data_IF_923781422196
#
_entry.id   IF_923781422196
#
_cell.length_a   1.000
_cell.length_b   1.000
_cell.length_c   1.000
_cell.angle_alpha   90.00
_cell.angle_beta   90.00
_cell.angle_gamma   90.00
#
_symmetry.space_group_name_H-M   'P 1'
#
loop_
_entity.id
_entity.type
_entity.pdbx_description
1 polymer ?
#
# COMPACT_ATOMS: atom_id res chain seq x y z
N UNK A 1 -64.94 -6.67 37.74
CA UNK A 1 -64.78 -6.14 38.61
C UNK A 1 -63.71 -4.61 38.60
N UNK A 2 -63.58 -4.04 39.17
CA UNK A 2 -62.68 -2.93 39.83
C UNK A 2 -60.84 -2.89 39.05
N UNK A 3 -60.35 -1.98 38.45
CA UNK A 3 -59.92 -0.68 38.81
C UNK A 3 -58.69 -0.28 39.71
N UNK A 4 -57.49 -0.04 39.15
CA UNK A 4 -56.19 1.53 39.59
C UNK A 4 -55.28 1.21 39.09
N UNK A 5 -54.73 1.12 38.35
CA UNK A 5 -54.05 2.59 38.08
C UNK A 5 -52.91 3.03 39.23
N UNK A 6 -52.01 3.94 38.94
CA UNK A 6 -50.55 4.56 39.62
C UNK A 6 -49.37 3.83 39.25
N UNK A 7 -48.85 4.21 38.31
CA UNK A 7 -48.50 5.59 37.93
C UNK A 7 -46.94 6.20 39.08
N UNK A 8 -45.98 6.12 38.35
CA UNK A 8 -44.79 6.93 38.97
C UNK A 8 -43.57 7.60 37.67
N UNK A 9 -43.62 8.47 37.39
CA UNK A 9 -42.97 9.52 36.38
C UNK A 9 -41.39 9.49 37.00
N UNK A 10 -40.65 9.22 36.12
CA UNK A 10 -39.06 9.46 36.80
C UNK A 10 -38.07 9.59 35.44
N UNK A 11 -38.11 10.98 34.68
CA UNK A 11 -36.92 11.94 34.12
C UNK A 11 -36.48 11.47 33.49
N UNK A 12 -36.35 11.29 31.77
CA UNK A 12 -35.44 11.72 31.07
C UNK A 12 -34.66 13.06 31.26
N UNK A 13 -33.12 13.06 31.55
CA UNK A 13 -32.13 14.07 31.66
C UNK A 13 -31.66 14.66 29.90
N UNK A 14 -32.28 15.00 29.37
CA UNK A 14 -32.07 15.97 28.19
C UNK A 14 -31.05 16.56 28.29
N UNK A 15 -29.72 16.58 28.28
CA UNK A 15 -28.71 17.82 28.95
C UNK A 15 -28.31 18.26 26.89
N UNK A 16 -29.27 19.44 26.86
CA UNK A 16 -28.92 20.46 25.55
C UNK A 16 -27.74 21.29 26.32
N UNK A 17 -26.55 21.06 25.62
CA UNK A 17 -25.70 21.53 25.90
C UNK A 17 -25.26 22.73 24.47
N UNK A 18 -26.16 24.26 24.74
CA UNK A 18 -25.76 25.44 24.49
C UNK A 18 -24.39 25.80 24.25
N UNK A 19 -23.49 25.97 23.93
CA UNK A 19 -22.41 26.83 23.65
C UNK A 19 -22.47 27.38 22.18
N UNK A 20 -22.66 28.34 22.04
CA UNK A 20 -21.64 29.84 22.26
C UNK A 20 -20.88 29.75 20.67
N UNK A 21 -21.66 30.77 20.11
CA UNK A 21 -21.27 30.79 18.37
C UNK A 21 -19.77 31.54 18.42
N UNK A 22 -18.73 31.23 17.46
CA UNK A 22 -17.62 31.83 16.78
C UNK A 22 -18.13 31.86 15.43
N UNK A 23 -18.46 33.01 14.58
CA UNK A 23 -18.48 33.22 13.18
C UNK A 23 -17.59 32.26 12.25
N UNK A 24 -17.56 31.36 11.86
CA UNK A 24 -16.75 31.13 10.59
C UNK A 24 -17.12 31.87 9.41
N UNK A 25 -16.08 32.79 9.29
CA UNK A 25 -16.20 33.04 7.85
C UNK A 25 -15.68 32.54 6.81
N UNK A 26 -16.79 31.73 5.97
CA UNK A 26 -17.21 31.18 4.41
C UNK A 26 -15.51 31.81 3.68
N UNK A 27 -15.11 31.20 3.45
CA UNK A 27 -14.37 31.85 2.09
C UNK A 27 -14.44 30.74 0.63
N UNK A 28 -15.27 32.16 -0.03
CA UNK A 28 -15.57 31.20 -1.18
C UNK A 28 -14.17 31.60 -2.06
N UNK A 29 -14.24 30.46 -2.15
CA UNK A 29 -12.64 30.67 -3.72
C UNK A 29 -12.94 29.73 -4.70
N UNK A 30 -13.99 30.73 -5.32
CA UNK A 30 -14.51 30.39 -6.67
C UNK A 30 -14.06 31.57 -7.80
N UNK A 31 -12.81 31.34 -7.66
CA UNK A 31 -11.86 32.23 -8.77
C UNK A 31 -11.71 31.53 -10.16
N UNK A 32 -12.72 31.16 -11.32
CA UNK A 32 -12.75 31.44 -12.34
C UNK A 32 -11.27 32.34 -13.30
N UNK A 33 -10.89 31.43 -14.15
CA UNK A 33 -10.05 32.19 -15.13
C UNK A 33 -9.46 31.08 -15.95
N UNK A 34 -10.16 30.43 -17.17
CA UNK A 34 -10.10 31.26 -18.59
C UNK A 34 -8.85 31.56 -18.98
N UNK A 35 -8.77 30.65 -19.98
CA UNK A 35 -7.62 30.83 -20.77
C UNK A 35 -7.32 29.01 -22.07
N UNK A 36 -8.24 29.44 -23.18
CA UNK A 36 -7.72 28.81 -24.36
C UNK A 36 -7.18 29.65 -25.04
N UNK A 37 -6.17 28.46 -25.60
CA UNK A 37 -4.65 29.07 -26.83
C UNK A 37 -4.86 27.38 -27.65
N UNK A 38 -5.01 27.76 -29.16
CA UNK A 38 -5.15 26.70 -30.34
C UNK A 38 -3.38 27.11 -30.77
N UNK A 39 -3.06 25.79 -31.18
CA UNK A 39 -2.39 25.86 -32.79
C UNK A 39 -1.48 26.19 -32.22
N UNK A 40 0.02 24.97 -33.17
CA UNK A 40 1.11 25.36 -33.44
C UNK A 40 1.91 24.10 -34.59
N UNK A 41 1.33 23.90 -35.60
CA UNK A 41 1.70 23.05 -36.54
C UNK A 41 2.88 23.57 -37.30
N UNK A 42 4.49 23.37 -37.05
CA UNK A 42 5.17 23.59 -37.82
C UNK A 42 6.44 22.66 -38.17
N UNK A 43 6.43 22.41 -38.76
CA UNK A 43 7.59 21.56 -39.64
C UNK A 43 8.69 22.55 -40.20
N UNK A 44 9.74 21.85 -40.74
CA UNK A 44 10.98 22.79 -41.52
C UNK A 44 12.34 21.97 -41.11
N UNK A 45 13.09 21.25 -41.09
CA UNK A 45 13.51 20.58 -42.45
C UNK A 45 14.95 21.64 -42.40
N UNK A 46 15.95 20.37 -42.43
CA UNK A 46 17.50 20.58 -42.05
C UNK A 46 18.55 19.52 -42.57
N UNK A 47 18.78 19.15 -43.69
CA UNK A 47 19.62 18.23 -43.52
C UNK A 47 21.16 18.65 -43.30
N UNK A 48 22.01 18.01 -43.30
CA UNK A 48 23.54 18.41 -42.85
C UNK A 48 24.37 16.86 -43.02
N UNK A 49 25.06 16.76 -44.33
CA UNK A 49 25.72 15.23 -44.66
C UNK A 49 26.95 14.81 -43.74
N UNK A 50 27.44 13.78 -43.57
CA UNK A 50 28.75 13.65 -43.19
C UNK A 50 29.76 13.94 -44.21
N UNK A 51 30.51 15.14 -44.35
CA UNK A 51 32.20 15.37 -44.97
C UNK A 51 33.13 15.85 -44.22
N UNK A 52 34.00 14.36 -44.34
CA UNK A 52 35.14 13.78 -44.34
C UNK A 52 36.30 15.33 -43.82
N UNK A 53 36.49 15.65 -42.92
CA UNK A 53 37.50 16.50 -42.69
C UNK A 53 37.55 16.67 -40.92
N UNK A 54 38.82 16.35 -40.27
CA UNK A 54 39.55 16.28 -38.98
C UNK A 54 39.70 17.98 -39.12
N UNK A 55 39.48 18.50 -37.78
CA UNK A 55 40.52 19.07 -36.81
C UNK A 55 39.61 20.20 -36.38
N UNK A 56 39.79 20.48 -35.06
CA UNK A 56 39.82 21.39 -34.35
C UNK A 56 39.77 21.76 -32.40
N UNK A 57 40.49 21.38 -31.86
CA UNK A 57 40.55 20.90 -30.31
C UNK A 57 40.14 22.28 -30.47
N UNK A 58 39.37 22.83 -28.66
CA UNK A 58 39.28 23.90 -27.56
C UNK A 58 37.49 24.63 -27.20
N UNK A 59 37.58 24.25 -26.00
CA UNK A 59 36.17 24.71 -25.47
C UNK A 59 35.79 24.01 -24.44
N UNK A 60 36.58 24.30 -22.86
CA UNK A 60 35.90 23.26 -21.94
C UNK A 60 34.62 24.45 -21.76
N UNK A 61 33.39 23.51 -21.04
CA UNK A 61 32.66 23.82 -20.20
C UNK A 61 31.14 24.79 -20.50
N UNK A 62 30.60 23.52 -20.65
CA UNK A 62 28.71 23.82 -20.77
C UNK A 62 28.13 22.60 -21.51
N UNK A 63 27.18 22.00 -20.68
CA UNK A 63 26.05 21.22 -20.52
C UNK A 63 25.50 20.77 -21.18
N UNK A 64 24.49 19.57 -20.64
CA UNK A 64 23.72 18.81 -21.33
C UNK A 64 23.94 17.35 -21.49
N UNK A 65 22.62 16.20 -21.14
CA UNK A 65 22.33 15.07 -21.16
C UNK A 65 22.60 14.43 -22.53
N UNK A 66 23.05 13.63 -23.05
CA UNK A 66 22.35 12.25 -23.80
C UNK A 66 22.77 10.82 -23.69
N UNK A 67 23.22 9.67 -23.03
CA UNK A 67 23.55 8.69 -23.93
C UNK A 67 22.72 7.57 -22.99
N UNK A 68 21.65 7.23 -24.04
CA UNK A 68 21.05 6.36 -24.58
C UNK A 68 21.83 4.91 -24.27
N UNK A 69 21.92 3.74 -23.20
CA UNK A 69 22.62 2.19 -23.36
C UNK A 69 21.40 1.40 -23.19
N UNK A 70 21.09 0.58 -24.44
CA UNK A 70 20.33 -0.64 -24.61
C UNK A 70 21.48 -1.30 -24.45
N UNK A 71 21.73 -2.10 -23.14
CA UNK A 71 22.58 -2.96 -22.44
C UNK A 71 21.84 -3.57 -21.73
N UNK A 72 21.66 -5.09 -22.34
CA UNK A 72 21.15 -5.88 -21.43
C UNK A 72 22.40 -6.98 -20.85
N UNK A 73 22.31 -7.22 -19.25
CA UNK A 73 23.45 -7.34 -18.40
C UNK A 73 22.37 -8.30 -17.41
N UNK A 74 22.39 -9.01 -17.19
CA UNK A 74 22.12 -10.25 -15.97
C UNK A 74 22.94 -9.72 -14.98
N UNK A 75 22.35 -9.41 -13.82
CA UNK A 75 23.49 -8.71 -12.79
C UNK A 75 22.31 -8.21 -11.45
N UNK A 76 22.32 -8.71 -10.60
CA UNK A 76 21.93 -8.07 -8.78
C UNK A 76 21.29 -6.56 -9.18
N UNK A 77 19.72 -6.77 -9.14
CA UNK A 77 19.42 -5.52 -8.82
C UNK A 77 19.81 -4.75 -8.09
N UNK A 78 20.78 -3.80 -8.44
CA UNK A 78 21.24 -2.20 -7.64
C UNK A 78 20.12 -0.87 -8.48
N UNK A 79 18.69 -1.26 -7.93
CA UNK A 79 18.09 0.00 -8.32
C UNK A 79 18.33 0.85 -7.62
N UNK A 80 18.17 2.48 -7.93
CA UNK A 80 18.41 3.81 -7.38
C UNK A 80 18.00 3.45 -6.02
N UNK A 81 18.59 3.48 -4.27
CA UNK A 81 17.30 3.89 -3.07
C UNK A 81 16.55 5.21 -3.15
N UNK A 82 15.33 4.54 -2.55
CA UNK A 82 14.15 5.67 -2.38
C UNK A 82 13.61 5.69 -0.83
N UNK A 83 13.02 6.73 -0.59
CA UNK A 83 12.32 6.49 0.41
C UNK A 83 13.56 6.86 1.28
N UNK A 84 13.82 6.55 2.80
CA UNK A 84 14.55 7.30 3.96
C UNK A 84 14.16 8.41 4.38
N UNK A 85 15.34 8.76 5.39
CA UNK A 85 15.18 10.41 6.00
C UNK A 85 15.09 11.14 4.59
N UNK A 86 15.90 11.11 3.58
CA UNK A 86 15.80 12.09 2.40
C UNK A 86 14.50 12.38 1.67
N UNK A 87 13.80 11.44 1.71
CA UNK A 87 12.25 11.52 1.36
C UNK A 87 12.21 10.84 -0.73
N UNK A 88 13.61 10.44 -0.25
CA UNK A 88 14.20 10.15 -2.17
C UNK A 88 12.93 9.38 -3.31
N UNK A 89 12.32 9.95 -3.73
CA UNK A 89 11.29 9.24 -4.72
C UNK A 89 12.08 9.00 -5.88
N UNK A 90 11.22 7.03 -6.54
CA UNK A 90 11.72 6.71 -7.53
C UNK A 90 11.65 7.76 -9.04
N UNK A 91 11.64 7.32 -10.18
CA UNK A 91 11.45 7.59 -11.45
C UNK A 91 9.50 7.33 -11.50
N UNK A 92 9.05 7.85 -12.63
CA UNK A 92 7.66 8.14 -12.76
C UNK A 92 7.31 6.25 -13.52
N UNK A 93 8.14 5.59 -14.10
CA UNK A 93 7.78 4.07 -14.39
C UNK A 93 8.50 3.01 -13.18
N UNK A 94 8.61 3.67 -12.30
CA UNK A 94 9.21 2.92 -11.01
C UNK A 94 8.24 3.02 -9.58
N UNK A 95 8.76 1.89 -8.86
CA UNK A 95 7.69 1.95 -7.68
C UNK A 95 8.81 1.72 -6.57
N UNK A 96 8.64 2.22 -5.12
CA UNK A 96 9.73 2.40 -4.64
C UNK A 96 9.73 0.68 -3.12
N UNK A 97 10.46 -0.43 -3.82
CA UNK A 97 10.42 -1.65 -2.80
C UNK A 97 10.97 -1.06 -1.79
N UNK A 98 9.97 -1.81 -0.48
CA UNK A 98 10.87 -1.56 0.51
C UNK A 98 11.12 -3.23 1.59
N UNK A 99 12.37 -3.45 1.78
CA UNK A 99 12.54 -4.50 2.10
C UNK A 99 11.28 -4.95 3.27
N UNK A 100 10.89 -4.68 4.05
CA UNK A 100 9.78 -4.87 5.23
C UNK A 100 8.71 -4.75 4.91
N UNK A 101 8.34 -4.57 3.56
CA UNK A 101 6.64 -4.30 3.20
C UNK A 101 5.70 -3.03 4.23
N UNK A 102 6.95 -2.11 4.42
CA UNK A 102 6.17 -1.02 5.84
C UNK A 102 5.94 0.06 5.27
N UNK A 103 5.80 0.60 3.74
CA UNK A 103 5.92 1.82 3.16
C UNK A 103 6.91 2.55 3.55
N UNK A 104 8.24 1.97 3.93
CA UNK A 104 9.47 2.94 4.50
C UNK A 104 8.80 3.47 6.08
N UNK A 105 8.23 2.80 6.77
CA UNK A 105 8.08 3.45 8.07
C UNK A 105 9.89 3.43 9.02
N UNK A 106 9.60 4.15 9.50
CA UNK A 106 10.97 4.52 10.36
C UNK A 106 12.28 4.94 9.21
N UNK A 107 11.58 5.98 8.39
CA UNK A 107 12.51 6.20 7.60
C UNK A 107 13.33 5.05 6.83
N UNK A 108 13.29 3.74 6.82
CA UNK A 108 13.82 2.84 5.73
C UNK A 108 13.89 2.86 4.27
N UNK A 109 15.14 3.19 3.52
CA UNK A 109 15.08 3.55 2.57
C UNK A 109 14.89 1.71 1.87
N UNK A 110 14.18 2.31 0.77
CA UNK A 110 13.96 0.78 -0.33
C UNK A 110 14.58 1.28 -1.39
N UNK A 111 14.45 -0.06 -2.59
CA UNK A 111 14.80 0.62 -3.72
C UNK A 111 13.87 0.58 -4.97
N UNK A 112 14.18 1.43 -5.77
CA UNK A 112 13.37 1.69 -7.01
C UNK A 112 13.35 0.52 -8.11
N UNK A 113 11.96 -0.35 -8.25
CA UNK A 113 11.67 -0.95 -9.08
C UNK A 113 11.34 -0.77 -10.23
N UNK A 114 11.10 -0.97 -11.52
CA UNK A 114 10.25 -0.85 -12.53
C UNK A 114 9.34 -1.58 -12.29
N UNK A 115 7.58 -0.68 -13.00
CA UNK A 115 6.53 -1.25 -12.90
C UNK A 115 6.59 -2.21 -13.56
N UNK A 116 5.89 -3.18 -13.42
CA UNK A 116 5.03 -4.56 -14.56
C UNK A 116 4.34 -3.63 -15.54
N UNK A 117 5.15 -4.31 -17.14
CA UNK A 117 3.81 -3.70 -18.32
C UNK A 117 2.70 -4.38 -18.15
N UNK A 118 2.74 -5.49 -17.50
CA UNK A 118 0.90 -5.89 -17.95
C UNK A 118 1.04 -6.72 -16.76
N UNK A 119 -0.04 -7.39 -15.95
CA UNK A 119 -0.04 -7.97 -14.56
C UNK A 119 -1.31 -9.29 -14.75
N UNK A 120 -1.26 -10.79 -14.53
CA UNK A 120 -1.83 -11.97 -14.53
C UNK A 120 -3.17 -11.36 -13.89
N UNK A 121 -4.03 -12.23 -14.50
CA UNK A 121 -5.87 -12.06 -14.36
C UNK A 121 -5.89 -13.01 -12.76
N UNK A 122 -5.09 -12.58 -12.15
CA UNK A 122 -5.12 -13.50 -10.38
C UNK A 122 -5.59 -12.36 -9.42
N UNK A 123 -6.71 -13.04 -8.98
CA UNK A 123 -7.24 -12.49 -7.52
C UNK A 123 -6.65 -12.59 -6.64
N UNK A 124 -5.88 -11.83 -5.70
CA UNK A 124 -5.17 -11.76 -4.47
C UNK A 124 -5.55 -10.55 -4.12
N UNK A 125 -6.34 -10.62 -3.50
CA UNK A 125 -6.40 -8.89 -2.89
C UNK A 125 -5.44 -8.63 -2.00
N UNK A 126 -4.88 -6.83 -2.35
CA UNK A 126 -3.78 -6.92 -1.78
C UNK A 126 -3.70 -4.92 -1.10
N UNK A 127 -3.38 -5.34 0.12
CA UNK A 127 -3.39 -3.68 0.94
C UNK A 127 -2.19 -3.05 0.26
N UNK A 128 -1.96 -1.97 -0.53
CA UNK A 128 -0.95 -1.17 -0.92
C UNK A 128 -0.60 -0.20 -0.24
N UNK A 129 0.47 0.79 0.20
CA UNK A 129 0.90 2.07 1.03
C UNK A 129 0.15 3.36 1.02
N UNK A 130 -0.75 3.25 -0.24
CA UNK A 130 -1.69 4.29 -0.28
C UNK A 130 -3.32 3.98 0.44
N UNK A 131 -3.32 2.85 1.23
CA UNK A 131 -4.52 2.66 2.21
C UNK A 131 -5.45 1.97 0.78
N UNK A 132 -5.36 1.74 -0.13
CA UNK A 132 -6.14 1.20 -0.96
C UNK A 132 -5.88 -0.57 -1.39
N UNK A 133 -6.77 -1.30 -1.60
CA UNK A 133 -6.64 -2.80 -1.84
C UNK A 133 -6.42 -2.79 -3.15
N UNK A 134 -5.78 -3.46 -4.10
CA UNK A 134 -5.43 -3.84 -5.34
C UNK A 134 -6.12 -5.13 -5.41
N UNK A 135 -6.02 -5.40 -6.93
CA UNK A 135 -6.05 -6.96 -6.73
C UNK A 135 -5.98 -7.97 -6.68
N UNK A 136 -4.16 -7.84 -6.74
CA UNK A 136 -2.48 -8.66 -6.43
C UNK A 136 -1.90 -7.44 -6.38
N UNK A 137 -0.92 -7.93 -5.84
CA UNK A 137 0.74 -7.18 -5.44
C UNK A 137 1.47 -6.52 -6.79
N UNK A 138 1.07 -7.38 -8.26
CA UNK A 138 1.88 -6.83 -9.72
C UNK A 138 0.75 -5.55 -9.92
N UNK A 139 -0.74 -5.60 -9.63
CA UNK A 139 -1.32 -4.11 -10.14
C UNK A 139 -1.13 -3.10 -9.10
N UNK A 140 -0.66 -3.13 -7.53
CA UNK A 140 -0.40 -2.18 -6.65
C UNK A 140 1.25 -1.79 -6.90
N UNK A 141 2.26 -2.56 -7.28
CA UNK A 141 3.47 -2.07 -8.22
C UNK A 141 3.08 -1.75 -9.74
N UNK A 142 2.73 -1.95 -10.44
CA UNK A 142 1.64 -1.39 -11.49
C UNK A 142 1.42 0.32 -11.41
N UNK A 143 0.90 0.25 -10.33
CA UNK A 143 0.41 1.36 -9.71
C UNK A 143 1.07 2.01 -8.94
N UNK A 144 2.57 1.71 -9.40
CA UNK A 144 3.71 2.55 -8.51
C UNK A 144 3.52 2.75 -7.25
N UNK A 145 3.10 1.70 -6.52
CA UNK A 145 2.76 1.44 -4.74
C UNK A 145 3.57 0.13 -4.45
N UNK A 146 4.61 0.20 -3.22
CA UNK A 146 4.82 -0.99 -2.74
C UNK A 146 3.37 -1.27 -1.61
N UNK A 147 3.63 -2.98 -1.06
CA UNK A 147 2.56 -3.36 -0.42
C UNK A 147 2.29 -2.93 0.82
N UNK A 148 1.34 -2.67 2.27
CA UNK A 148 2.01 -2.69 2.80
C UNK A 148 1.26 -3.76 4.28
N UNK A 149 2.28 -4.21 4.64
CA UNK A 149 1.91 -5.20 6.11
C UNK A 149 1.66 -3.91 7.50
N UNK A 150 1.21 -2.86 7.25
CA UNK A 150 1.03 -1.84 8.32
C UNK A 150 -0.74 -1.97 8.36
N UNK A 151 -1.39 -2.75 7.46
CA UNK A 151 -2.86 -2.91 8.22
C UNK A 151 -3.63 -1.70 8.37
N UNK A 152 -3.21 -0.63 7.63
CA UNK A 152 -4.12 0.51 6.80
C UNK A 152 -5.58 0.38 6.18
N UNK A 153 -5.78 -0.88 5.02
CA UNK A 153 -6.49 -0.64 4.57
C UNK A 153 -7.91 -1.62 5.14
N UNK A 154 -8.84 -1.06 4.55
CA UNK A 154 -10.12 -2.23 4.89
C UNK A 154 -10.56 -2.95 4.33
N UNK A 155 -10.94 -4.20 5.03
CA UNK A 155 -10.70 -5.90 4.13
C UNK A 155 -11.84 -5.16 2.67
N UNK A 156 -11.45 -6.24 2.02
CA UNK A 156 -12.30 -5.85 0.49
C UNK A 156 -13.86 -6.55 0.81
N UNK A 157 -14.39 -7.32 1.54
CA UNK A 157 -15.22 -7.76 1.86
C UNK A 157 -15.59 -8.14 3.64
N UNK A 158 -16.76 -7.69 4.59
CA UNK A 158 -17.25 -8.44 5.75
C UNK A 158 -16.32 -9.82 5.73
N UNK A 159 -16.54 -10.68 5.13
CA UNK A 159 -16.05 -12.24 5.33
C UNK A 159 -14.29 -11.69 5.17
N UNK A 160 -13.90 -11.36 5.01
CA UNK A 160 -12.27 -11.40 4.78
C UNK A 160 -11.50 -10.33 6.57
N UNK A 161 -10.46 -10.78 6.56
CA UNK A 161 -9.79 -9.62 7.70
C UNK A 161 -7.71 -10.00 7.29
N UNK A 162 -7.45 -8.87 7.81
CA UNK A 162 -6.26 -8.58 7.53
C UNK A 162 -5.18 -9.61 7.53
N UNK A 163 -3.91 -9.87 7.11
CA UNK A 163 -3.62 -11.14 7.57
C UNK A 163 -2.15 -10.64 6.77
N UNK A 164 -1.11 -9.58 6.94
CA UNK A 164 0.17 -9.07 6.39
C UNK A 164 -0.72 -7.75 5.44
N UNK A 165 -0.07 -7.96 4.37
CA UNK A 165 -0.63 -6.88 3.02
C UNK A 165 -1.65 -8.04 2.31
N UNK A 166 -2.05 -9.17 2.62
CA UNK A 166 -3.28 -9.81 2.12
C UNK A 166 -3.87 -9.76 2.71
N UNK A 167 -5.11 -10.69 2.50
CA UNK A 167 -6.66 -10.87 3.07
C UNK A 167 -6.73 -12.42 3.45
N UNK A 168 -7.24 -13.15 5.04
CA UNK A 168 -7.71 -14.61 4.78
C UNK A 168 -9.33 -14.12 4.84
N UNK A 169 -9.78 -15.79 4.68
CA UNK A 169 -11.16 -15.80 4.76
C UNK A 169 -11.57 -16.49 6.40
N UNK A 170 -12.41 -15.38 6.91
CA UNK A 170 -12.41 -15.72 8.42
C UNK A 170 -13.01 -16.93 8.58
N UNK A 171 -13.89 -17.84 7.61
CA UNK A 171 -14.64 -18.74 8.03
C UNK A 171 -14.34 -20.20 7.44
N UNK A 172 -12.69 -20.19 6.57
CA UNK A 172 -12.42 -21.08 5.72
C UNK A 172 -11.22 -21.27 6.48
N UNK A 173 -10.38 -19.49 6.92
CA UNK A 173 -8.70 -19.79 7.09
C UNK A 173 -8.42 -19.04 8.22
N UNK A 174 -7.59 -19.26 9.12
CA UNK A 174 -6.39 -18.53 10.13
C UNK A 174 -5.16 -17.75 8.97
N UNK A 175 -4.90 -16.40 9.85
CA UNK A 175 -3.36 -16.26 9.20
C UNK A 175 -2.48 -16.83 10.05
N UNK A 176 -1.44 -17.23 9.22
CA UNK A 176 0.12 -17.32 10.28
C UNK A 176 1.29 -16.44 9.77
N UNK A 177 1.34 -15.83 10.56
CA UNK A 177 2.55 -15.24 10.55
C UNK A 177 3.70 -15.67 11.11
N UNK A 178 5.19 -16.15 10.61
CA UNK A 178 6.36 -16.33 10.39
C UNK A 178 7.15 -15.13 10.21
N UNK A 179 7.89 -15.15 11.80
CA UNK A 179 8.52 -13.57 12.24
C UNK A 179 9.91 -14.25 11.68
N UNK A 180 10.50 -13.09 11.09
CA UNK A 180 11.93 -13.42 10.35
C UNK A 180 12.83 -13.24 11.98
N UNK A 181 13.77 -14.00 12.04
CA UNK A 181 14.69 -13.51 12.85
C UNK A 181 15.98 -13.17 12.43
N UNK A 182 15.89 -12.78 10.81
CA UNK A 182 17.00 -12.06 10.37
C UNK A 182 16.38 -10.71 9.81
N UNK A 183 17.30 -9.70 10.68
CA UNK A 183 16.73 -8.36 11.07
C UNK A 183 16.44 -7.50 9.51
N UNK A 184 15.74 -7.16 9.08
CA UNK A 184 15.60 -6.27 8.14
C UNK A 184 14.74 -7.14 6.94
N UNK A 185 14.36 -8.48 7.03
CA UNK A 185 13.74 -9.06 6.19
C UNK A 185 12.14 -8.67 6.67
N UNK A 186 10.61 -9.29 5.96
CA UNK A 186 10.02 -8.80 6.39
C UNK A 186 8.95 -10.38 7.14
N UNK A 187 8.31 -10.32 7.68
CA UNK A 187 7.58 -11.21 8.10
C UNK A 187 6.50 -12.03 6.82
N UNK A 188 7.07 -13.49 6.76
CA UNK A 188 5.83 -14.13 5.88
C UNK A 188 4.48 -14.16 6.44
N UNK A 189 3.83 -13.86 5.79
CA UNK A 189 2.15 -14.40 5.82
C UNK A 189 1.67 -14.98 4.67
N UNK A 190 0.61 -16.06 5.68
CA UNK A 190 -0.03 -17.49 4.75
C UNK A 190 -1.41 -17.38 5.55
N UNK A 191 -1.98 -17.28 4.95
CA UNK A 191 -4.03 -17.88 4.77
C UNK A 191 -3.44 -19.29 4.59
N UNK A 192 -3.71 -20.22 6.29
CA UNK A 192 -3.93 -21.86 6.44
C UNK A 192 -5.20 -21.80 6.75
N UNK A 193 -5.68 -22.91 6.22
CA UNK A 193 -7.02 -24.04 6.10
C UNK A 193 -7.53 -24.08 7.96
N UNK A 194 -8.14 -23.56 8.67
CA UNK A 194 -8.92 -24.30 9.36
C UNK A 194 -9.40 -25.22 8.75
N UNK A 195 -8.87 -26.38 10.40
CA UNK A 195 -9.53 -27.68 10.31
C UNK A 195 -11.14 -27.71 10.36
N UNK A 196 -12.12 -28.79 9.68
CA UNK A 196 -13.31 -28.73 9.30
C UNK A 196 -14.16 -29.21 11.09
N UNK A 197 -13.30 -30.12 11.67
CA UNK A 197 -13.91 -30.03 13.27
C UNK A 197 -13.89 -28.98 13.69
N UNK A 198 -13.06 -27.64 13.50
CA UNK A 198 -13.29 -26.43 13.82
C UNK A 198 -14.52 -25.31 13.70
N UNK A 199 -15.41 -25.87 12.54
CA UNK A 199 -16.70 -25.34 12.42
C UNK A 199 -16.40 -23.71 12.01
N UNK A 200 -17.16 -22.98 11.73
CA UNK A 200 -16.92 -21.55 11.48
C UNK A 200 -16.68 -20.11 12.06
N UNK A 201 -16.01 -21.07 13.40
CA UNK A 201 -15.66 -19.75 14.57
C UNK A 201 -14.53 -20.08 15.35
N UNK A 202 -13.59 -20.48 14.04
CA UNK A 202 -12.24 -20.55 15.15
C UNK A 202 -11.78 -20.13 16.76
N UNK A 203 -11.73 -21.18 17.18
CA UNK A 203 -10.91 -20.56 18.27
C UNK A 203 -8.92 -21.64 18.35
N UNK A 204 -8.32 -20.69 18.53
CA UNK A 204 -7.28 -20.92 18.95
C UNK A 204 -6.73 -22.55 19.66
N UNK A 205 -7.98 -23.04 20.79
CA UNK A 205 -7.59 -24.23 21.12
C UNK A 205 -8.12 -24.89 20.41
N UNK A 206 -8.68 -24.74 19.41
CA UNK A 206 -8.99 -25.81 17.83
C UNK A 206 -7.99 -26.20 17.04
N UNK A 207 -7.11 -25.20 16.52
CA UNK A 207 -5.85 -25.19 15.94
C UNK A 207 -4.97 -26.24 16.39
N UNK A 208 -4.68 -27.30 15.54
CA UNK A 208 -3.97 -28.28 15.87
C UNK A 208 -2.25 -27.68 15.28
N UNK A 209 -2.13 -26.08 14.79
CA UNK A 209 -0.89 -25.77 14.61
C UNK A 209 0.21 -25.80 15.62
N UNK A 210 1.44 -26.14 15.79
CA UNK A 210 2.47 -26.46 16.49
C UNK A 210 2.70 -24.95 16.72
N UNK A 211 2.46 -23.90 15.98
CA UNK A 211 2.45 -22.31 16.18
C UNK A 211 1.81 -21.19 17.03
N UNK A 212 0.24 -22.09 17.83
CA UNK A 212 -0.53 -21.99 18.50
C UNK A 212 0.24 -22.10 19.86
N UNK A 213 1.05 -22.98 20.13
CA UNK A 213 1.91 -22.89 21.64
C UNK A 213 2.42 -21.30 21.91
N UNK A 214 2.62 -21.14 20.95
CA UNK A 214 3.44 -19.51 21.18
C UNK A 214 2.77 -18.49 20.95
N UNK A 215 2.17 -18.13 19.69
CA UNK A 215 1.08 -16.82 19.55
C UNK A 215 -0.25 -17.34 18.80
N UNK A 216 -1.22 -16.96 19.39
CA UNK A 216 -2.82 -17.14 18.50
C UNK A 216 -3.43 -16.21 19.43
N UNK A 217 -4.20 -15.59 19.00
CA UNK A 217 -4.71 -14.05 19.28
C UNK A 217 -5.77 -13.83 18.46
N UNK A 218 -7.22 -13.88 18.56
CA UNK A 218 -8.52 -13.53 18.12
C UNK A 218 -8.58 -12.11 17.71
N UNK A 219 -8.31 -11.77 16.16
CA UNK A 219 -8.19 -10.30 16.13
C UNK A 219 -10.24 -9.54 16.12
N UNK A 220 -10.26 -8.68 16.87
CA UNK A 220 -11.28 -7.41 16.61
C UNK A 220 -11.67 -7.78 15.14
N UNK A 221 -11.66 -7.95 14.21
CA UNK A 221 -11.75 -8.27 12.81
C UNK A 221 -12.70 -9.44 12.65
N UNK A 222 -12.47 -10.63 13.68
CA UNK A 222 -13.19 -11.69 13.78
C UNK A 222 -12.25 -12.75 13.17
N UNK A 223 -11.25 -12.50 13.16
CA UNK A 223 -10.55 -13.51 12.33
C UNK A 223 -9.34 -13.94 13.36
N UNK A 224 -7.90 -15.24 13.10
CA UNK A 224 -7.14 -15.47 13.99
C UNK A 224 -5.79 -15.19 13.01
N UNK A 225 -5.17 -14.76 14.02
CA UNK A 225 -3.69 -14.63 13.91
C UNK A 225 -2.80 -15.94 14.65
N UNK A 226 -2.03 -16.27 14.26
CA UNK A 226 -0.74 -17.46 14.61
C UNK A 226 0.65 -17.20 14.28
N UNK A 227 0.98 -16.76 15.45
CA UNK A 227 2.43 -16.11 15.20
C UNK A 227 3.60 -17.18 15.63
N UNK A 228 4.28 -18.00 14.44
CA UNK A 228 5.27 -18.61 14.41
C UNK A 228 6.76 -17.85 14.71
N UNK A 229 7.73 -18.69 15.72
CA UNK A 229 8.71 -18.17 15.84
C UNK A 229 9.85 -18.05 14.39
N UNK A 230 10.47 -17.07 13.63
CA UNK A 230 11.27 -17.85 12.95
C UNK A 230 12.56 -18.99 12.96
N UNK A 231 13.04 -19.25 11.74
CA UNK A 231 14.09 -20.33 12.36
C UNK A 231 14.93 -20.51 10.96
#
# INVERSE_FOLDING_TARGET
MRLALHGWLGVASLSVFLLGGCAISFVDSNSGSGGGGAGGSGGMGGGGGCGAGSCGQGGSGGSASSGGGMGGGGGASSGTPCGGFAGTVCGLDEWCDYPNDRCGDTDLTGICKPRPPACPDVYFPTCACNGTVYGNPCDAAQAGLDVSDLGNCEPPSAEHFSCGHGFCNKAAEYCQRTTSDVGGEPDAYHCEPIPVACGDTPKCECLSDPCVQFSCEIESSGGVLVTCPGG
#
